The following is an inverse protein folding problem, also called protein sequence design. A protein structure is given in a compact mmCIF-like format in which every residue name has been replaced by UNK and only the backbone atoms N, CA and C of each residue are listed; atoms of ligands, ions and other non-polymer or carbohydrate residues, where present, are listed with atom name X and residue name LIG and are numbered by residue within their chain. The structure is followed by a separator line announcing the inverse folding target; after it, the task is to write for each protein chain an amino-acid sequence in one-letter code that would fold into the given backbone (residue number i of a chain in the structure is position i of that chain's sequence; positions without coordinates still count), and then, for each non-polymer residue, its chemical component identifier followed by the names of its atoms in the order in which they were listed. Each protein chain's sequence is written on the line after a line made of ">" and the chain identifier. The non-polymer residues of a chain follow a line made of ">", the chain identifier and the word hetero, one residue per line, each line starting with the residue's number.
data_IF_441548885778
#
_entry.id   IF_441548885778
#
_cell.length_a   1.000
_cell.length_b   1.000
_cell.length_c   1.000
_cell.angle_alpha   90.00
_cell.angle_beta   90.00
_cell.angle_gamma   90.00
#
_symmetry.space_group_name_H-M   'P 1'
#
loop_
_entity.id
_entity.type
_entity.pdbx_description
1 polymer ?
#
# COMPACT_ATOMS: atom_id res chain seq x y z
N UNK A 1 14.67 -4.11 7.34
CA UNK A 1 14.44 -5.32 7.27
C UNK A 1 13.82 -5.23 5.45
N UNK A 2 13.57 -6.75 5.32
CA UNK A 2 13.37 -6.77 3.62
C UNK A 2 11.70 -5.31 3.18
N UNK A 3 11.67 -5.02 2.61
CA UNK A 3 10.68 -4.35 1.75
C UNK A 3 10.24 -4.72 0.59
N UNK A 4 9.01 -4.06 0.36
CA UNK A 4 8.34 -4.52 -1.15
C UNK A 4 8.05 -4.11 -1.84
N UNK A 5 8.27 -3.79 -3.02
CA UNK A 5 7.87 -3.12 -4.35
C UNK A 5 6.40 -3.37 -4.72
N UNK A 6 5.78 -2.10 -4.65
CA UNK A 6 4.15 -2.68 -4.92
C UNK A 6 3.70 -1.89 -6.05
N UNK A 7 2.44 -2.13 -7.01
CA UNK A 7 1.88 -1.47 -7.82
C UNK A 7 0.28 -1.56 -7.20
N UNK A 8 -0.26 -0.68 -7.61
CA UNK A 8 -1.68 -0.35 -7.03
C UNK A 8 -2.07 0.39 -7.95
N UNK A 9 -3.79 0.97 -7.00
CA UNK A 9 -4.11 2.34 -7.45
C UNK A 9 -4.37 3.64 -6.44
N UNK A 10 -4.51 4.80 -7.14
CA UNK A 10 -4.46 5.64 -5.88
C UNK A 10 -5.59 6.68 -6.37
N UNK A 11 -6.18 6.39 -5.37
CA UNK A 11 -8.00 6.84 -5.20
C UNK A 11 -7.95 8.29 -4.67
N UNK A 12 -9.15 9.05 -4.95
CA UNK A 12 -9.55 10.46 -5.06
C UNK A 12 -8.73 10.32 -3.51
N UNK A 13 -9.53 10.11 -2.59
CA UNK A 13 -9.29 10.13 -1.27
C UNK A 13 -7.78 10.22 -0.41
N UNK A 14 -6.84 9.82 -1.31
CA UNK A 14 -5.35 10.00 -1.18
C UNK A 14 -4.54 8.75 -1.15
N UNK A 15 -6.02 7.68 -0.88
CA UNK A 15 -5.61 6.30 -0.38
C UNK A 15 -4.57 4.98 -1.58
N UNK A 16 -3.72 4.54 -1.39
CA UNK A 16 -3.29 3.61 -2.17
C UNK A 16 -3.18 2.14 -1.88
N UNK A 17 -4.07 1.79 -3.20
CA UNK A 17 -4.38 0.34 -2.41
C UNK A 17 -3.46 -0.74 -3.49
N UNK A 18 -2.64 -1.49 -2.60
CA UNK A 18 -1.94 -2.66 -3.44
C UNK A 18 -2.50 -3.22 -4.31
N UNK A 19 -2.85 -3.63 -5.55
CA UNK A 19 -3.28 -4.32 -6.39
C UNK A 19 -2.34 -5.36 -6.78
N UNK A 20 -1.09 -5.34 -6.55
CA UNK A 20 0.16 -6.86 -7.23
C UNK A 20 1.21 -5.88 -6.05
N UNK A 21 2.01 -7.14 -5.76
CA UNK A 21 3.47 -7.45 -5.25
C UNK A 21 4.47 -7.75 -5.87
N UNK A 22 5.75 -6.31 -6.41
CA UNK A 22 6.16 -6.40 -7.63
C UNK A 22 6.98 -7.66 -7.72
N UNK A 23 8.17 -6.90 -6.36
CA UNK A 23 9.45 -7.42 -6.31
C UNK A 23 9.72 -7.49 -4.28
N UNK A 24 10.19 -8.09 -3.45
CA UNK A 24 10.61 -7.96 -2.48
C UNK A 24 12.23 -7.75 -2.73
N UNK A 25 12.63 -6.58 -1.83
CA UNK A 25 14.06 -5.81 -1.57
C UNK A 25 14.37 -6.54 -0.47
N UNK A 26 15.44 -7.82 -0.86
CA UNK A 26 16.21 -8.15 0.18
C UNK A 26 17.04 -7.58 1.46
N UNK A 27 16.92 -7.61 2.25
CA UNK A 27 18.19 -7.16 3.73
C UNK A 27 19.09 -7.70 3.97
N UNK A 28 19.40 -8.73 3.03
CA UNK A 28 20.79 -9.65 3.23
C UNK A 28 21.07 -9.52 5.08
N UNK A 29 19.90 -9.79 5.54
CA UNK A 29 20.17 -10.31 6.96
C UNK A 29 19.75 -11.31 7.65
N UNK A 30 21.08 -12.24 8.60
CA UNK A 30 20.52 -13.80 8.96
C UNK A 30 19.70 -13.38 10.48
N UNK A 31 19.52 -12.43 10.89
CA UNK A 31 18.38 -12.08 11.55
C UNK A 31 16.84 -11.74 10.89
N UNK A 32 16.58 -11.85 9.49
CA UNK A 32 15.45 -11.72 8.85
C UNK A 32 14.30 -12.92 8.35
N UNK A 33 13.56 -12.84 9.00
CA UNK A 33 12.56 -14.24 8.33
C UNK A 33 12.68 -13.99 6.74
N UNK A 34 12.14 -12.65 6.51
CA UNK A 34 11.77 -12.98 4.23
C UNK A 34 13.80 -12.84 4.46
N UNK A 35 14.40 -12.65 4.58
CA UNK A 35 15.85 -12.62 4.11
C UNK A 35 16.82 -14.11 2.98
N UNK A 36 16.96 -13.83 2.17
CA UNK A 36 17.69 -15.10 1.46
C UNK A 36 18.72 -15.83 2.70
N UNK A 37 19.75 -14.49 3.28
CA UNK A 37 20.40 -15.16 4.58
C UNK A 37 20.14 -15.47 5.37
N UNK A 38 18.96 -15.81 5.69
CA UNK A 38 18.34 -16.14 7.05
C UNK A 38 19.01 -17.73 7.44
N UNK A 39 19.24 -17.52 8.50
CA UNK A 39 20.53 -18.66 8.77
C UNK A 39 19.41 -20.01 9.05
N UNK A 40 18.65 -19.69 9.37
CA UNK A 40 17.90 -20.89 10.33
C UNK A 40 16.21 -21.30 9.10
N UNK A 41 16.14 -22.55 8.88
CA UNK A 41 14.84 -22.71 7.87
C UNK A 41 13.84 -22.67 8.32
N UNK A 42 13.51 -23.44 10.10
CA UNK A 42 12.71 -22.98 10.74
C UNK A 42 12.38 -22.47 11.57
N UNK A 43 12.49 -20.99 11.89
CA UNK A 43 11.83 -20.15 12.38
C UNK A 43 10.94 -19.31 13.03
N UNK A 44 9.64 -19.82 12.96
CA UNK A 44 8.50 -19.14 12.69
C UNK A 44 8.62 -18.35 14.26
N UNK A 45 8.89 -18.94 15.44
CA UNK A 45 9.12 -18.53 16.98
C UNK A 45 10.69 -17.82 17.43
N UNK A 46 11.41 -17.88 16.33
CA UNK A 46 12.34 -17.16 17.11
C UNK A 46 12.59 -15.74 17.67
N UNK A 47 12.92 -15.39 18.95
CA UNK A 47 13.08 -13.90 19.34
C UNK A 47 13.90 -13.16 18.79
N UNK A 48 14.53 -13.62 19.02
CA UNK A 48 15.97 -13.36 17.96
C UNK A 48 15.67 -12.09 16.58
N UNK A 49 15.03 -13.14 15.82
CA UNK A 49 14.74 -12.54 14.06
C UNK A 49 13.58 -11.86 13.91
N UNK A 50 13.59 -10.58 13.19
CA UNK A 50 12.66 -9.79 12.82
C UNK A 50 11.27 -10.05 11.87
N UNK A 51 10.46 -10.14 12.17
CA UNK A 51 9.24 -11.15 11.30
C UNK A 51 8.44 -10.30 10.07
N UNK A 52 8.07 -8.91 10.70
CA UNK A 52 7.94 -7.70 9.84
C UNK A 52 8.31 -7.32 8.71
N UNK A 53 7.72 -6.76 7.29
CA UNK A 53 8.72 -5.77 6.70
C UNK A 53 8.46 -4.85 6.98
N UNK A 54 9.27 -3.60 6.51
CA UNK A 54 9.70 -2.74 6.15
C UNK A 54 8.31 -2.30 5.78
N UNK A 55 8.22 -0.79 5.68
CA UNK A 55 7.03 0.38 4.61
C UNK A 55 8.00 -0.47 3.43
N UNK A 56 6.89 -0.38 2.32
CA UNK A 56 7.18 -0.42 0.67
C UNK A 56 8.19 0.44 0.49
N UNK A 57 9.28 0.24 0.02
CA UNK A 57 10.19 1.14 -0.36
C UNK A 57 9.97 1.70 -1.60
N UNK A 58 8.84 1.37 -2.21
CA UNK A 58 8.99 1.69 -3.76
C UNK A 58 6.98 1.66 -4.06
N UNK A 59 6.48 2.76 -4.51
CA UNK A 59 4.86 2.09 -4.90
C UNK A 59 5.11 2.72 -6.49
N UNK A 60 4.11 2.08 -7.01
CA UNK A 60 3.79 1.91 -8.65
C UNK A 60 2.23 2.41 -8.73
N UNK A 61 1.98 3.53 -8.70
CA UNK A 61 0.90 3.92 -9.55
C UNK A 61 0.18 3.29 -10.87
N UNK A 62 -0.19 2.11 -10.88
CA UNK A 62 -0.56 1.88 -12.35
C UNK A 62 -2.43 2.58 -12.96
N UNK A 63 -2.75 2.77 -12.03
CA UNK A 63 -4.58 3.53 -11.88
C UNK A 63 -4.35 4.60 -10.80
N UNK A 64 -4.90 5.52 -11.80
CA UNK A 64 -4.98 7.10 -10.53
C UNK A 64 -6.84 7.18 -10.62
N UNK A 65 -7.19 7.16 -9.99
CA UNK A 65 -8.95 7.84 -10.17
C UNK A 65 -9.75 8.33 -9.15
N UNK A 66 -10.47 9.39 -9.39
CA UNK A 66 -11.06 10.29 -8.60
C UNK A 66 -12.17 10.05 -7.32
N UNK A 67 -12.80 8.36 -7.90
CA UNK A 67 -13.25 7.93 -6.86
C UNK A 67 -12.20 7.43 -5.84
N UNK A 68 -13.62 7.52 -4.67
CA UNK A 68 -12.71 7.12 -3.33
C UNK A 68 -12.70 5.56 -2.84
N UNK A 69 -12.08 5.49 -2.41
CA UNK A 69 -11.66 3.69 -1.87
C UNK A 69 -13.00 3.11 -0.93
N UNK A 70 -13.21 1.99 -1.35
CA UNK A 70 -14.15 1.34 -0.57
C UNK A 70 -14.55 1.68 1.09
N UNK A 71 -13.16 1.76 1.44
CA UNK A 71 -12.86 2.25 3.19
C UNK A 71 -13.34 3.48 3.81
N UNK A 72 -13.12 4.23 2.32
CA UNK A 72 -13.36 6.12 2.44
C UNK A 72 -14.86 6.44 2.36
N UNK A 73 -15.33 5.30 1.31
CA UNK A 73 -16.62 5.63 0.24
C UNK A 73 -17.91 5.78 1.51
N UNK A 74 -18.26 5.34 2.87
CA UNK A 74 -18.79 5.30 3.62
C UNK A 74 -19.14 6.80 4.44
N UNK A 75 -17.59 7.23 4.61
CA UNK A 75 -17.60 8.30 5.09
C UNK A 75 -18.02 9.68 4.28
N UNK A 76 -17.73 9.18 3.17
CA UNK A 76 -17.58 10.12 2.11
C UNK A 76 -19.23 10.25 1.44
N UNK A 77 -20.02 9.49 0.77
CA UNK A 77 -20.94 9.19 -0.26
C UNK A 77 -22.61 9.79 0.89
N UNK A 78 -22.10 9.53 2.28
CA UNK A 78 -22.68 10.46 3.08
C UNK A 78 -22.76 11.44 2.94
N UNK A 79 -21.66 12.46 3.16
CA UNK A 79 -21.48 13.63 2.28
C UNK A 79 -21.49 14.43 1.46
N UNK A 80 -22.13 13.27 0.05
CA UNK A 80 -21.78 13.64 -0.98
C UNK A 80 -23.18 14.08 -1.54
N UNK A 81 -24.23 14.36 -0.66
CA UNK A 81 -25.27 15.11 -1.14
C UNK A 81 -24.62 16.73 -1.94
N UNK A 82 -23.37 17.09 -2.07
CA UNK A 82 -23.30 18.77 -2.03
C UNK A 82 -22.39 18.97 -2.59
N UNK A 83 -21.11 18.08 -2.99
CA UNK A 83 -20.09 18.94 -3.77
C UNK A 83 -19.70 18.38 -5.16
N UNK A 84 -20.81 17.61 -6.14
CA UNK A 84 -20.04 17.06 -7.93
C UNK A 84 -21.02 18.39 -8.42
N UNK A 85 -21.90 19.24 -8.04
CA UNK A 85 -22.99 19.34 -8.75
C UNK A 85 -22.24 21.27 -9.20
N UNK A 86 -21.33 21.58 -8.51
CA UNK A 86 -20.52 23.11 -8.42
C UNK A 86 -19.25 22.82 -9.62
N UNK A 87 -19.04 21.89 -9.94
CA UNK A 87 -17.65 22.30 -10.75
C UNK A 87 -17.67 22.15 -12.51
N UNK A 88 -18.91 22.26 -12.67
CA UNK A 88 -19.21 22.60 -14.09
C UNK A 88 -19.90 23.67 -14.36
N UNK A 89 -20.40 24.42 -13.32
CA UNK A 89 -21.02 25.98 -13.40
C UNK A 89 -20.34 27.39 -13.36
N UNK A 90 -18.86 27.43 -13.20
CA UNK A 90 -18.43 28.49 -13.18
C UNK A 90 -17.11 28.91 -14.57
N UNK A 91 -17.67 28.15 -15.47
CA UNK A 91 -17.21 28.59 -16.32
C UNK A 91 -18.55 29.34 -17.28
N UNK A 92 -18.35 30.54 -16.91
CA UNK A 92 -19.41 31.39 -17.78
C UNK A 92 -17.84 32.55 -18.37
#
# INVERSE_FOLDING_TARGET
>A
MCSLKTEGTKHGCGHYIITRKVEQRDCNSPYCIHSRLHAQPNCPHCPHCRRFLEPDHEEIITQQTNIFCKSCEYWFNEGRVRQQAQASAQRR
#
